data_IF_841218245755
#
_entry.id   IF_841218245755
#
_cell.length_a   1.000
_cell.length_b   1.000
_cell.length_c   1.000
_cell.angle_alpha   90.00
_cell.angle_beta   90.00
_cell.angle_gamma   90.00
#
_symmetry.space_group_name_H-M   'P 1'
#
loop_
_entity.id
_entity.type
_entity.pdbx_description
1 polymer ?
#
# COMPACT_ATOMS: atom_id res chain seq x y z
N UNK A 1 -18.98 22.09 26.67
CA UNK A 1 -19.96 20.63 26.28
C UNK A 1 -19.43 20.54 24.77
N UNK A 2 -19.86 20.91 23.35
CA UNK A 2 -19.26 20.78 22.64
C UNK A 2 -17.29 20.06 22.02
N UNK A 3 -16.87 20.96 22.73
CA UNK A 3 -15.43 20.86 22.49
C UNK A 3 -15.10 19.18 23.45
N UNK A 4 -15.48 19.02 24.68
CA UNK A 4 -15.36 17.45 24.68
C UNK A 4 -16.15 16.41 24.13
N UNK A 5 -17.23 16.56 23.58
CA UNK A 5 -17.67 15.57 23.16
C UNK A 5 -16.97 15.34 21.63
N UNK A 6 -16.22 16.39 20.99
CA UNK A 6 -15.47 16.39 20.01
C UNK A 6 -14.23 15.26 20.07
N UNK A 7 -13.63 15.90 21.26
CA UNK A 7 -12.22 15.30 21.44
C UNK A 7 -12.43 13.82 22.08
N UNK A 8 -13.68 12.83 22.85
CA UNK A 8 -14.18 12.01 23.19
C UNK A 8 -14.79 11.17 21.79
N UNK A 9 -15.09 12.00 21.36
CA UNK A 9 -15.69 11.27 19.71
C UNK A 9 -14.28 10.75 18.68
N UNK A 10 -13.01 11.78 18.71
CA UNK A 10 -12.08 11.97 18.15
C UNK A 10 -10.74 10.22 19.00
N UNK A 11 -11.24 10.51 20.54
CA UNK A 11 -10.69 9.21 21.07
C UNK A 11 -10.98 7.78 20.88
N UNK A 12 -12.37 8.02 20.56
CA UNK A 12 -13.23 6.97 20.16
C UNK A 12 -13.08 6.13 18.93
N UNK A 13 -12.56 7.35 17.45
CA UNK A 13 -12.49 6.56 16.56
C UNK A 13 -10.84 6.35 16.80
N UNK A 14 -9.75 7.17 17.18
CA UNK A 14 -8.81 6.64 17.64
C UNK A 14 -8.59 5.50 18.00
N UNK A 15 -8.86 4.68 18.76
CA UNK A 15 -9.40 3.73 19.22
C UNK A 15 -9.52 2.67 19.04
N UNK A 16 -10.97 2.64 18.01
CA UNK A 16 -11.48 1.61 17.03
C UNK A 16 -10.74 1.62 15.71
N UNK A 17 -9.79 2.44 15.62
CA UNK A 17 -8.78 1.74 14.69
C UNK A 17 -7.38 1.03 15.34
N UNK A 18 -7.09 1.64 16.67
CA UNK A 18 -5.97 0.84 16.73
C UNK A 18 -6.14 -0.98 17.38
N UNK A 19 -7.58 -1.13 18.03
CA UNK A 19 -8.61 -2.62 17.99
C UNK A 19 -8.23 -3.12 16.76
N UNK A 20 -8.76 -2.40 15.76
CA UNK A 20 -9.10 -3.41 14.66
C UNK A 20 -7.81 -3.67 14.33
N UNK A 21 -6.12 -3.10 14.12
CA UNK A 21 -5.33 -3.59 13.97
C UNK A 21 -4.69 -4.61 14.93
N UNK A 22 -5.30 -4.82 16.23
CA UNK A 22 -4.56 -5.98 17.03
C UNK A 22 -5.68 -7.06 16.71
N UNK A 23 -6.88 -6.71 16.44
CA UNK A 23 -7.81 -7.87 16.21
C UNK A 23 -7.61 -8.50 14.81
N UNK A 24 -7.40 -8.34 14.03
CA UNK A 24 -6.61 -8.44 12.53
C UNK A 24 -5.37 -9.46 12.84
N UNK A 25 -4.95 -9.02 13.79
CA UNK A 25 -3.34 -9.80 14.08
C UNK A 25 -3.20 -11.25 14.58
N UNK A 26 -4.03 -11.02 15.82
CA UNK A 26 -4.45 -12.09 16.71
C UNK A 26 -5.50 -13.32 15.94
N UNK A 27 -6.22 -12.91 15.27
CA UNK A 27 -7.12 -13.87 14.41
C UNK A 27 -6.22 -14.68 13.26
N UNK A 28 -5.48 -13.68 12.54
CA UNK A 28 -5.20 -14.70 11.35
C UNK A 28 -3.80 -15.12 11.67
N UNK A 29 -2.72 -14.85 12.36
CA UNK A 29 -1.58 -16.17 12.33
C UNK A 29 -2.79 -17.94 13.02
N UNK A 30 -3.22 -17.86 13.64
CA UNK A 30 -3.23 -19.34 14.04
C UNK A 30 -4.96 -20.08 13.13
N UNK A 31 -5.58 -19.04 11.96
CA UNK A 31 -6.19 -19.63 10.80
C UNK A 31 -5.54 -20.51 9.90
N UNK A 32 -4.38 -19.94 9.35
CA UNK A 32 -3.78 -20.34 8.23
C UNK A 32 -3.41 -21.79 8.21
N UNK A 33 -3.84 -22.79 8.97
CA UNK A 33 -3.46 -24.35 8.62
C UNK A 33 -4.43 -25.07 8.05
N UNK A 34 -5.60 -24.77 7.96
CA UNK A 34 -6.47 -25.69 7.37
C UNK A 34 -7.16 -24.98 6.33
N UNK A 35 -7.50 -25.95 5.24
CA UNK A 35 -8.44 -25.86 4.02
C UNK A 35 -8.02 -24.29 3.23
N UNK A 36 -7.99 -24.93 1.47
CA UNK A 36 -9.15 -25.35 0.77
C UNK A 36 -8.93 -25.87 -0.02
N UNK A 37 -9.76 -26.37 -1.47
CA UNK A 37 -9.16 -26.88 -2.24
C UNK A 37 -10.55 -26.51 -3.10
N UNK A 38 -9.96 -26.81 -4.70
CA UNK A 38 -11.35 -26.15 -5.63
C UNK A 38 -10.39 -26.11 -6.85
N UNK A 39 -10.55 -26.76 -8.38
CA UNK A 39 -10.11 -25.84 -9.43
C UNK A 39 -10.07 -24.49 -9.91
N UNK A 40 -11.45 -23.57 -8.88
CA UNK A 40 -11.54 -22.32 -9.19
C UNK A 40 -10.31 -21.67 -8.12
N UNK A 41 -10.48 -22.30 -7.10
CA UNK A 41 -10.40 -21.73 -6.02
C UNK A 41 -8.80 -22.20 -5.98
N UNK A 42 -8.08 -22.60 -6.77
CA UNK A 42 -6.84 -22.78 -7.30
C UNK A 42 -6.41 -21.30 -7.94
N UNK A 43 -6.93 -21.01 -9.06
CA UNK A 43 -6.89 -20.17 -10.01
C UNK A 43 -6.66 -18.76 -9.23
N UNK A 44 -7.84 -18.78 -8.41
CA UNK A 44 -8.22 -17.36 -7.30
C UNK A 44 -6.66 -17.44 -6.60
N UNK A 45 -6.15 -18.47 -5.71
CA UNK A 45 -5.46 -18.46 -4.64
C UNK A 45 -3.93 -18.54 -5.14
N UNK A 46 -3.87 -18.50 -6.62
CA UNK A 46 -2.21 -18.75 -7.39
C UNK A 46 -2.54 -16.89 -7.92
N UNK A 47 -3.15 -16.19 -8.33
CA UNK A 47 -3.43 -14.70 -8.15
C UNK A 47 -3.37 -14.02 -7.24
N UNK A 48 -3.69 -14.48 -5.95
CA UNK A 48 -3.53 -13.94 -4.65
C UNK A 48 -1.94 -14.00 -4.43
N UNK A 49 -1.25 -15.34 -4.52
CA UNK A 49 -0.52 -15.60 -3.86
C UNK A 49 0.68 -14.47 -4.99
N UNK A 50 0.60 -14.37 -6.17
CA UNK A 50 1.49 -13.41 -6.80
C UNK A 50 0.87 -11.67 -6.44
N UNK A 51 -0.29 -11.31 -6.28
CA UNK A 51 -0.64 -10.22 -5.40
C UNK A 51 0.20 -9.80 -4.60
N UNK A 52 0.00 -10.88 -3.34
CA UNK A 52 0.91 -10.85 -2.04
C UNK A 52 2.19 -10.52 -2.04
N UNK A 53 2.85 -11.35 -3.27
CA UNK A 53 4.26 -11.46 -3.14
C UNK A 53 4.64 -9.64 -3.18
N UNK A 54 3.81 -8.46 -3.77
CA UNK A 54 4.50 -7.23 -3.92
C UNK A 54 4.08 -6.89 -2.84
N UNK A 55 3.56 -7.12 -1.68
CA UNK A 55 3.73 -6.65 -0.23
C UNK A 55 5.07 -7.21 0.34
N UNK A 56 5.00 -8.47 0.51
CA UNK A 56 6.42 -8.94 0.70
C UNK A 56 7.73 -8.40 0.59
N UNK A 57 7.69 -8.02 -1.08
CA UNK A 57 8.94 -7.73 -1.57
C UNK A 57 9.39 -6.16 -1.06
N UNK A 58 8.08 -5.05 -1.20
CA UNK A 58 7.67 -3.80 -0.59
C UNK A 58 8.14 -3.93 0.59
N UNK A 59 8.02 -4.99 1.56
CA UNK A 59 8.55 -5.41 3.00
C UNK A 59 9.57 -5.81 3.51
N UNK A 60 10.73 -6.64 2.49
CA UNK A 60 11.75 -6.53 2.60
C UNK A 60 12.80 -5.56 2.23
N UNK A 61 12.23 -4.82 1.01
CA UNK A 61 12.53 -3.89 0.46
C UNK A 61 12.92 -2.24 1.82
N UNK A 62 11.98 -2.40 2.55
CA UNK A 62 11.72 -1.15 3.38
C UNK A 62 12.42 -1.70 4.74
N UNK A 63 12.48 -3.14 5.11
CA UNK A 63 13.22 -3.67 6.19
C UNK A 63 14.86 -2.98 6.12
N UNK A 64 15.71 -3.16 4.94
CA UNK A 64 16.82 -2.80 4.60
C UNK A 64 16.58 -0.92 4.43
N UNK A 65 16.24 -0.64 4.17
CA UNK A 65 16.13 1.23 3.98
C UNK A 65 15.69 1.62 5.21
N UNK A 66 14.69 1.49 5.82
CA UNK A 66 13.44 2.08 7.03
C UNK A 66 13.43 1.05 8.22
N UNK A 67 14.44 0.43 8.78
CA UNK A 67 14.62 -0.63 9.67
C UNK A 67 13.67 -0.21 11.23
N UNK A 68 12.55 -0.96 11.84
CA UNK A 68 12.04 -0.25 13.14
C UNK A 68 11.17 0.99 12.84
N UNK A 69 11.30 1.51 11.77
CA UNK A 69 9.95 2.61 11.69
C UNK A 69 8.77 2.39 11.47
N UNK A 70 7.74 3.12 11.78
CA UNK A 70 6.31 3.04 11.52
C UNK A 70 5.98 3.37 9.67
N UNK A 71 5.51 2.43 9.19
CA UNK A 71 4.79 2.26 7.53
C UNK A 71 3.19 2.49 7.84
N UNK A 72 2.71 3.20 7.11
CA UNK A 72 1.59 3.35 6.74
C UNK A 72 1.17 2.84 5.21
N UNK A 73 0.09 1.63 5.54
CA UNK A 73 -0.17 1.25 3.78
C UNK A 73 -1.62 1.99 3.90
N UNK A 74 -2.04 2.26 2.74
CA UNK A 74 -2.92 2.97 1.93
C UNK A 74 -3.83 2.04 1.69
N UNK A 75 -5.05 1.99 1.61
CA UNK A 75 -6.06 0.83 0.99
C UNK A 75 -6.89 1.55 0.69
N UNK A 76 -8.09 0.72 -0.29
CA UNK A 76 -9.38 1.34 -0.25
C UNK A 76 -9.97 0.74 0.81
N UNK A 77 -11.49 1.77 1.04
CA UNK A 77 -12.35 1.69 2.40
C UNK A 77 -12.91 0.52 2.53
N UNK A 78 -13.08 -0.27 1.41
CA UNK A 78 -13.65 -1.65 2.24
C UNK A 78 -12.52 -2.88 2.45
N UNK A 79 -11.39 -2.72 2.38
CA UNK A 79 -10.29 -3.41 2.79
C UNK A 79 -10.72 -4.16 3.91
N UNK A 80 -11.64 -4.02 4.79
CA UNK A 80 -11.96 -4.95 6.00
C UNK A 80 -12.83 -6.49 5.58
N UNK A 81 -13.51 -6.12 4.01
CA UNK A 81 -13.46 -7.54 3.03
C UNK A 81 -13.28 -7.99 1.56
N UNK A 82 -11.93 -7.20 1.86
CA UNK A 82 -11.11 -7.43 1.37
C UNK A 82 -9.92 -8.61 0.89
N UNK A 83 -10.18 -9.85 0.42
CA UNK A 83 -9.05 -10.93 1.37
C UNK A 83 -7.53 -10.42 0.53
N UNK A 84 -7.31 -9.82 -0.67
CA UNK A 84 -6.57 -9.78 -1.22
C UNK A 84 -6.00 -8.38 -0.55
N UNK A 85 -6.44 -7.29 -0.03
CA UNK A 85 -5.33 -6.57 0.69
C UNK A 85 -5.02 -6.92 1.79
N UNK A 86 -6.06 -8.16 2.59
CA UNK A 86 -5.40 -8.63 4.05
C UNK A 86 -4.33 -9.56 3.36
N UNK A 87 -4.15 -10.20 2.60
CA UNK A 87 -3.06 -11.01 2.25
C UNK A 87 -1.93 -10.11 2.01
N UNK A 88 -2.35 -9.14 1.35
CA UNK A 88 -0.64 -7.57 0.80
C UNK A 88 -0.46 -7.75 2.00
N UNK A 89 -1.25 -7.30 2.87
CA UNK A 89 -0.53 -6.70 4.07
C UNK A 89 -0.15 -7.54 4.97
N UNK A 90 -0.29 -8.45 5.05
CA UNK A 90 0.23 -9.68 6.11
C UNK A 90 1.61 -10.18 4.95
N UNK A 91 1.37 -9.99 3.92
CA UNK A 91 2.74 -10.42 3.08
C UNK A 91 3.57 -9.34 3.44
N UNK A 92 3.24 -8.00 3.31
CA UNK A 92 4.22 -6.95 3.93
C UNK A 92 5.09 -7.14 5.27
N UNK A 93 3.93 -7.07 6.39
CA UNK A 93 4.36 -7.20 7.75
C UNK A 93 5.36 -8.18 7.77
N UNK A 94 5.07 -9.70 7.18
CA UNK A 94 5.92 -10.71 7.03
C UNK A 94 7.61 -10.60 6.43
N UNK A 95 7.53 -9.76 5.18
CA UNK A 95 8.72 -9.07 4.87
C UNK A 95 9.48 -8.18 5.22
N UNK A 96 8.92 -7.12 6.15
CA UNK A 96 9.49 -6.55 7.11
C UNK A 96 9.83 -6.31 8.12
N UNK A 97 9.36 -8.14 8.69
CA UNK A 97 9.55 -8.11 9.87
C UNK A 97 9.15 -7.45 11.15
N UNK A 98 8.17 -7.02 11.22
CA UNK A 98 7.78 -5.55 12.18
C UNK A 98 6.09 -5.16 12.02
N UNK A 99 5.15 -5.58 12.92
CA UNK A 99 3.60 -5.07 13.33
C UNK A 99 3.73 -3.92 12.78
N UNK A 100 4.95 -2.75 12.79
CA UNK A 100 4.64 -1.38 12.89
C UNK A 100 4.12 -1.06 11.41
N UNK A 101 3.08 -1.72 10.90
CA UNK A 101 2.79 -1.36 9.76
C UNK A 101 1.29 -0.67 9.99
N UNK A 102 1.03 0.67 9.77
CA UNK A 102 -0.40 0.56 10.26
C UNK A 102 -1.32 0.64 8.77
N UNK A 103 -2.32 0.15 8.96
CA UNK A 103 -3.72 0.20 7.81
C UNK A 103 -4.74 1.41 7.55
N UNK A 104 -4.62 2.01 6.98
CA UNK A 104 -5.32 3.17 6.75
C UNK A 104 -6.26 3.37 5.38
N UNK A 105 -7.31 4.44 5.42
CA UNK A 105 -7.81 4.45 3.68
C UNK A 105 -7.94 6.06 3.99
N UNK A 106 -7.99 6.46 2.63
CA UNK A 106 -8.63 8.04 2.20
C UNK A 106 -10.24 7.84 2.33
N UNK A 107 -10.71 9.34 3.13
CA UNK A 107 -12.19 9.24 3.72
C UNK A 107 -12.22 10.95 2.82
N UNK A 108 -13.35 10.51 1.84
CA UNK A 108 -13.61 11.26 0.74
C UNK A 108 -15.05 12.10 1.53
N UNK A 109 -15.29 13.25 0.94
CA UNK A 109 -16.52 14.16 1.55
C UNK A 109 -17.61 12.83 1.25
N UNK A 110 -18.71 12.76 2.03
CA UNK A 110 -20.08 12.35 1.22
C UNK A 110 -20.59 11.81 0.29
N UNK A 111 -20.58 13.51 -0.40
CA UNK A 111 -21.06 13.62 -1.48
C UNK A 111 -20.60 12.64 -2.53
N UNK A 112 -18.71 12.51 -2.58
CA UNK A 112 -18.26 11.75 -3.39
C UNK A 112 -18.09 10.02 -2.65
N UNK A 113 -18.32 9.86 -1.99
CA UNK A 113 -18.30 8.94 -1.02
C UNK A 113 -19.51 7.67 -1.64
N UNK A 114 -20.24 8.39 -2.43
CA UNK A 114 -21.86 7.33 -3.10
C UNK A 114 -21.26 7.52 -4.17
N UNK A 115 -20.38 7.50 -4.77
CA UNK A 115 -20.01 7.71 -6.62
C UNK A 115 -19.24 6.80 -6.39
N UNK A 116 -19.65 5.61 -7.36
CA UNK A 116 -18.79 4.48 -7.91
C UNK A 116 -17.36 4.79 -8.15
N UNK A 117 -17.00 5.96 -8.28
CA UNK A 117 -15.26 6.19 -8.79
C UNK A 117 -14.49 5.52 -8.03
N UNK A 118 -13.33 5.20 -8.77
CA UNK A 118 -11.74 4.57 -8.16
C UNK A 118 -11.87 5.38 -7.07
N UNK A 119 -11.38 5.40 -5.97
CA UNK A 119 -10.38 6.38 -5.26
C UNK A 119 -9.14 7.47 -5.55
N UNK A 120 -8.55 7.06 -6.12
CA UNK A 120 -7.42 7.53 -7.17
C UNK A 120 -7.93 8.90 -8.48
N UNK A 121 -9.33 8.88 -8.81
CA UNK A 121 -9.51 9.70 -9.70
C UNK A 121 -10.81 10.87 -8.96
N UNK A 122 -11.12 10.09 -7.30
CA UNK A 122 -12.00 11.34 -6.21
C UNK A 122 -10.88 11.60 -4.75
N UNK A 123 -10.03 11.51 -5.01
CA UNK A 123 -9.35 12.00 -4.10
C UNK A 123 -8.43 13.40 -4.02
N UNK A 124 -7.92 14.22 -3.24
CA UNK A 124 -7.36 15.34 -3.80
C UNK A 124 -6.32 15.45 -2.93
N UNK A 125 -5.13 15.84 -2.96
CA UNK A 125 -3.76 16.10 -2.34
C UNK A 125 -4.05 16.80 -0.57
N UNK A 126 -5.02 17.44 -0.69
CA UNK A 126 -5.86 17.50 0.46
C UNK A 126 -6.05 16.22 1.84
N UNK A 127 -7.02 15.36 0.68
CA UNK A 127 -7.05 14.39 1.77
C UNK A 127 -6.54 12.99 2.07
N UNK A 128 -5.80 12.75 0.71
CA UNK A 128 -4.54 12.07 1.21
C UNK A 128 -3.60 12.75 2.39
N UNK A 129 -3.25 14.21 2.08
CA UNK A 129 -2.24 14.63 3.35
C UNK A 129 -3.11 14.01 4.70
N UNK A 130 -4.43 14.86 4.64
CA UNK A 130 -5.19 14.70 5.93
C UNK A 130 -5.37 13.07 6.66
N UNK A 131 -4.58 12.04 5.76
CA UNK A 131 -4.65 10.68 6.26
C UNK A 131 -2.89 10.66 6.77
N UNK A 132 -2.00 11.12 6.00
CA UNK A 132 -0.51 11.31 6.58
C UNK A 132 -0.45 11.93 8.00
N UNK A 133 -1.10 13.12 8.05
CA UNK A 133 -1.22 13.86 9.07
C UNK A 133 -1.61 13.18 10.48
N UNK A 134 -2.48 12.00 10.25
CA UNK A 134 -2.42 10.85 11.74
C UNK A 134 -1.37 10.00 11.99
N UNK A 135 -0.23 10.03 11.33
CA UNK A 135 0.60 9.35 11.13
C UNK A 135 2.00 9.82 10.99
N UNK A 136 2.28 10.94 12.24
CA UNK A 136 3.34 11.81 12.04
C UNK A 136 4.91 11.03 12.06
N UNK A 137 4.90 9.67 12.72
CA UNK A 137 5.86 9.08 12.90
C UNK A 137 6.15 7.80 11.08
N UNK A 138 5.34 8.07 10.59
CA UNK A 138 5.33 7.28 9.22
C UNK A 138 6.53 7.87 8.64
N UNK A 139 7.67 6.54 8.51
CA UNK A 139 8.80 6.80 7.66
C UNK A 139 8.87 6.70 6.21
N UNK A 140 7.34 5.88 5.49
CA UNK A 140 7.10 5.57 4.61
C UNK A 140 5.68 5.45 4.51
N UNK A 141 4.78 6.39 3.05
CA UNK A 141 3.24 6.25 3.11
C UNK A 141 3.33 5.09 2.07
N UNK A 142 2.87 3.75 2.02
CA UNK A 142 2.92 3.12 1.06
C UNK A 142 1.45 2.72 0.22
N UNK A 143 0.89 3.45 -1.17
CA UNK A 143 -0.27 3.97 -1.55
C UNK A 143 -0.90 2.44 -2.31
N UNK A 144 -1.58 1.37 -2.19
CA UNK A 144 -2.28 0.50 -3.13
C UNK A 144 -3.51 1.54 -4.29
N UNK A 145 -3.70 2.60 -4.02
CA UNK A 145 -4.76 3.43 -4.61
C UNK A 145 -4.03 4.22 -5.28
N UNK A 146 -2.98 4.82 -5.24
CA UNK A 146 -2.39 5.27 -6.30
C UNK A 146 -1.77 6.78 -5.74
N UNK A 147 -1.76 7.85 -6.47
CA UNK A 147 -1.77 9.42 -6.07
C UNK A 147 -2.54 10.26 -6.91
N UNK A 148 -3.21 11.12 -5.74
CA UNK A 148 -4.26 12.47 -6.45
C UNK A 148 -3.55 12.91 -7.66
N UNK A 149 -5.00 13.10 -8.83
CA UNK A 149 -4.57 14.01 -9.94
C UNK A 149 -3.50 15.79 -9.42
N UNK A 150 -3.96 15.98 -8.56
CA UNK A 150 -3.66 17.30 -8.21
C UNK A 150 -2.09 17.11 -7.42
N UNK A 151 -1.35 16.33 -7.68
CA UNK A 151 -0.06 15.99 -6.91
C UNK A 151 1.12 16.97 -6.60
N UNK A 152 1.03 18.14 -7.22
CA UNK A 152 1.84 19.24 -6.69
C UNK A 152 1.60 19.86 -5.50
N UNK A 153 0.10 19.75 -5.30
CA UNK A 153 -0.51 20.39 -3.97
C UNK A 153 0.01 19.54 -2.78
N UNK A 154 -0.02 18.05 -3.13
CA UNK A 154 0.43 17.70 -1.60
C UNK A 154 1.97 18.17 -1.10
N UNK A 155 1.15 18.12 0.42
CA UNK A 155 2.23 18.80 1.41
C UNK A 155 3.55 17.88 1.72
N UNK A 156 3.28 16.20 1.64
CA UNK A 156 4.24 15.88 2.02
C UNK A 156 5.35 15.40 1.10
N UNK A 157 5.29 16.20 -0.18
CA UNK A 157 6.15 15.83 -1.70
C UNK A 157 7.31 17.74 -1.13
N UNK A 158 6.66 18.19 -0.49
CA UNK A 158 7.25 19.48 -0.41
C UNK A 158 7.86 19.61 1.37
N UNK A 159 7.47 18.69 1.76
CA UNK A 159 8.46 18.49 2.73
C UNK A 159 9.35 17.39 2.49
N UNK A 160 10.74 18.23 3.19
CA UNK A 160 12.02 17.35 3.44
C UNK A 160 12.51 16.21 4.27
N UNK A 161 11.78 16.61 5.37
CA UNK A 161 11.98 15.84 6.37
C UNK A 161 10.45 14.36 6.49
N UNK A 162 9.70 14.66 5.91
CA UNK A 162 8.49 14.17 5.90
C UNK A 162 8.29 12.31 5.32
N UNK A 163 7.40 12.02 5.07
CA UNK A 163 8.09 10.22 4.85
C UNK A 163 8.01 10.44 2.98
N UNK A 164 8.61 9.41 2.88
CA UNK A 164 8.69 9.49 1.52
C UNK A 164 7.63 8.51 1.30
N UNK A 165 7.08 8.30 0.07
CA UNK A 165 5.98 7.40 -0.92
C UNK A 165 6.59 6.01 -1.49
N UNK A 166 5.89 4.79 -1.49
CA UNK A 166 6.07 3.71 -1.75
C UNK A 166 4.58 3.11 -2.61
N UNK A 167 4.59 3.23 -4.15
CA UNK A 167 3.33 2.42 -4.82
C UNK A 167 3.43 1.38 -5.25
N UNK A 168 2.61 0.55 -4.77
CA UNK A 168 2.01 -0.90 -5.52
C UNK A 168 1.62 -0.88 -6.30
N UNK A 169 1.84 -0.57 -7.52
CA UNK A 169 1.63 -0.33 -8.89
C UNK A 169 1.15 1.05 -9.16
N UNK A 170 0.48 1.31 -10.65
CA UNK A 170 0.12 2.43 -10.70
C UNK A 170 -1.18 2.26 -11.44
N UNK A 171 -2.40 2.48 -10.66
CA UNK A 171 -3.86 2.11 -11.13
C UNK A 171 -4.09 3.20 -11.45
N UNK A 172 -4.08 4.25 -11.52
CA UNK A 172 -4.42 5.75 -11.91
C UNK A 172 -3.33 6.12 -13.18
N UNK A 173 -2.97 5.40 -13.75
CA UNK A 173 -1.97 5.29 -14.98
C UNK A 173 -0.62 5.97 -14.49
N UNK A 174 0.20 6.45 -16.10
CA UNK A 174 1.56 7.33 -15.90
C UNK A 174 1.49 8.24 -14.94
N UNK A 175 2.25 8.62 -14.28
CA UNK A 175 2.13 10.07 -13.45
C UNK A 175 2.90 11.04 -13.41
N UNK A 176 2.80 12.37 -13.81
CA UNK A 176 3.95 13.21 -14.05
C UNK A 176 4.52 13.68 -13.46
N UNK A 177 5.87 13.43 -13.94
CA UNK A 177 7.16 14.13 -12.74
C UNK A 177 7.69 12.72 -11.95
N UNK A 178 7.17 11.34 -12.00
CA UNK A 178 7.89 10.36 -11.25
C UNK A 178 8.18 9.85 -11.42
N UNK A 179 9.26 9.84 -12.52
CA UNK A 179 10.66 9.84 -12.56
C UNK A 179 11.67 10.46 -11.43
N UNK A 180 11.25 11.92 -11.80
CA UNK A 180 11.61 12.68 -11.02
C UNK A 180 11.42 13.03 -9.48
N UNK A 181 10.27 12.66 -9.11
CA UNK A 181 10.08 12.28 -7.68
C UNK A 181 11.33 10.87 -7.08
N UNK A 182 11.17 9.90 -8.04
CA UNK A 182 11.76 8.61 -7.41
C UNK A 182 13.96 8.84 -7.51
N UNK A 183 14.11 9.69 -8.66
CA UNK A 183 15.01 10.25 -8.82
C UNK A 183 15.42 10.77 -7.19
N UNK A 184 15.00 12.16 -7.05
CA UNK A 184 15.14 12.63 -5.94
C UNK A 184 14.93 12.46 -4.42
N UNK A 185 14.52 10.79 -4.35
CA UNK A 185 13.93 10.24 -3.57
C UNK A 185 12.89 10.35 -2.73
N UNK A 186 12.03 11.26 -3.15
CA UNK A 186 10.36 11.43 -2.41
C UNK A 186 9.64 10.21 -2.80
N UNK A 187 9.86 9.19 -3.77
CA UNK A 187 9.43 8.08 -3.65
C UNK A 187 10.41 6.95 -3.76
N UNK A 188 10.16 6.76 -2.85
CA UNK A 188 11.20 5.42 -2.67
C UNK A 188 11.44 4.55 -3.25
N UNK A 189 10.22 3.73 -3.78
CA UNK A 189 9.90 2.87 -4.77
C UNK A 189 8.63 2.68 -5.97
N UNK A 190 8.79 2.41 -6.64
CA UNK A 190 7.31 1.78 -7.31
C UNK A 190 7.75 0.04 -7.83
N UNK A 191 6.27 -0.31 -8.02
CA UNK A 191 6.14 -1.99 -7.58
C UNK A 191 5.63 -1.88 -9.47
N UNK A 192 6.15 -2.25 -10.67
CA UNK A 192 5.61 -2.18 -11.50
C UNK A 192 5.24 -4.04 -12.29
N UNK A 193 4.36 -3.68 -13.15
CA UNK A 193 4.41 -4.75 -13.65
C UNK A 193 5.92 -5.71 -14.84
N UNK A 194 6.07 -6.58 -14.70
CA UNK A 194 7.70 -7.18 -14.91
C UNK A 194 6.98 -7.09 -16.85
N UNK A 195 7.71 -6.50 -17.47
CA UNK A 195 8.04 -6.71 -19.15
C UNK A 195 8.13 -8.25 -19.84
N UNK A 196 8.25 -9.04 -18.88
CA UNK A 196 8.83 -10.37 -18.72
C UNK A 196 7.62 -11.30 -17.88
N UNK A 197 6.38 -10.91 -17.64
CA UNK A 197 5.69 -11.04 -16.90
C UNK A 197 5.15 -12.28 -17.45
N UNK A 198 5.01 -13.23 -16.91
CA UNK A 198 4.15 -14.58 -16.84
C UNK A 198 3.06 -14.94 -16.28
N UNK A 199 1.39 -15.22 -16.79
CA UNK A 199 0.35 -15.05 -16.08
C UNK A 199 -0.27 -16.33 -16.20
N UNK A 200 0.61 -17.61 -17.09
CA UNK A 200 -0.27 -18.60 -17.00
C UNK A 200 0.94 -19.56 -16.70
N UNK A 201 1.36 -19.05 -15.14
CA UNK A 201 2.47 -20.37 -14.30
C UNK A 201 1.53 -20.24 -13.03
N UNK A 202 1.76 -21.22 -12.59
CA UNK A 202 1.38 -21.47 -10.74
C UNK A 202 2.35 -20.64 -10.10
N UNK A 203 2.04 -19.94 -9.06
CA UNK A 203 2.55 -19.02 -8.11
C UNK A 203 3.99 -20.14 -7.21
N UNK A 204 5.17 -19.91 -7.52
CA UNK A 204 6.08 -20.57 -6.05
C UNK A 204 5.44 -20.23 -4.76
N UNK A 205 5.76 -21.38 -4.06
CA UNK A 205 5.49 -21.05 -2.65
C UNK A 205 5.95 -20.21 -1.98
N UNK A 206 7.60 -19.46 -2.55
CA UNK A 206 8.92 -18.56 -1.90
C UNK A 206 8.42 -17.47 -2.77
N UNK A 207 7.70 -16.26 -1.94
CA UNK A 207 7.05 -15.14 -2.36
C UNK A 207 7.99 -14.02 -3.08
N UNK A 208 9.27 -14.17 -2.85
CA UNK A 208 10.28 -13.59 -4.13
C UNK A 208 10.33 -13.95 -4.83
N UNK A 209 10.10 -15.30 -5.40
CA UNK A 209 10.22 -15.90 -6.69
C UNK A 209 8.93 -15.96 -7.66
N UNK A 210 8.04 -15.74 -6.84
CA UNK A 210 6.48 -15.38 -7.25
C UNK A 210 6.50 -13.90 -7.53
N UNK A 211 7.15 -12.83 -6.99
CA UNK A 211 7.30 -11.16 -7.17
C UNK A 211 8.11 -11.63 -9.02
N UNK A 212 9.48 -11.94 -9.08
CA UNK A 212 10.63 -11.58 -9.83
C UNK A 212 9.35 -12.18 -11.13
N UNK A 213 8.44 -13.20 -10.79
CA UNK A 213 7.61 -13.46 -12.07
C UNK A 213 7.24 -12.69 -12.82
N UNK A 214 6.26 -12.00 -12.25
CA UNK A 214 5.20 -11.30 -12.52
C UNK A 214 5.71 -9.54 -12.21
N UNK A 215 6.72 -8.93 -11.28
CA UNK A 215 6.72 -8.17 -11.00
C UNK A 215 8.34 -7.06 -10.62
N UNK A 216 8.50 -6.07 -10.81
CA UNK A 216 9.82 -5.39 -10.55
C UNK A 216 9.79 -4.31 -9.55
N UNK A 217 10.75 -4.20 -8.71
CA UNK A 217 10.26 -3.16 -7.68
C UNK A 217 11.42 -2.20 -8.76
N UNK A 218 11.58 -0.73 -8.51
CA UNK A 218 12.00 -0.09 -9.46
C UNK A 218 11.95 1.38 -8.11
N UNK A 219 13.61 1.68 -8.13
CA UNK A 219 14.28 2.61 -7.16
C UNK A 219 15.01 3.52 -7.96
N UNK A 220 15.50 4.54 -7.14
CA UNK A 220 16.58 5.20 -7.59
C UNK A 220 17.83 4.43 -8.09
N UNK A 221 17.91 3.41 -7.68
CA UNK A 221 19.14 2.70 -8.15
C UNK A 221 19.48 1.85 -9.50
N UNK A 222 18.11 1.68 -10.09
CA UNK A 222 17.62 0.28 -11.19
C UNK A 222 16.87 1.80 -12.16
N UNK A 223 16.17 2.59 -11.85
CA UNK A 223 15.54 3.35 -12.64
C UNK A 223 15.72 3.64 -13.97
N UNK A 224 16.97 4.09 -14.24
CA UNK A 224 17.48 3.87 -15.56
C UNK A 224 17.07 2.79 -16.39
N UNK A 225 17.39 1.09 -15.54
CA UNK A 225 17.22 -0.19 -16.21
C UNK A 225 15.70 -0.23 -16.86
N UNK A 226 14.55 0.30 -16.28
CA UNK A 226 13.32 0.56 -16.34
C UNK A 226 12.47 1.44 -16.52
N UNK A 227 13.48 2.39 -17.32
CA UNK A 227 13.04 3.93 -18.14
C UNK A 227 12.05 3.78 -18.69
N UNK A 228 11.76 2.60 -19.59
CA UNK A 228 10.62 2.11 -20.59
C UNK A 228 9.15 2.01 -19.41
N UNK A 229 9.31 1.89 -18.74
CA UNK A 229 7.70 1.81 -17.99
C UNK A 229 7.08 3.08 -17.75
N UNK A 230 8.00 4.05 -17.79
CA UNK A 230 7.40 5.22 -17.21
C UNK A 230 6.67 6.22 -18.48
N UNK A 231 7.72 5.66 -19.89
CA UNK A 231 6.76 6.62 -21.33
C UNK A 231 5.46 5.92 -21.35
N UNK A 232 4.88 7.26 -22.02
CA UNK A 232 3.92 7.37 -22.11
C UNK A 232 3.63 6.60 -23.84
#
# INVERSE_FOLDING_TARGET
MAKFFKTLLAFLFATASVSFAIMVFSGGALFWHRQFGGLSDDLLENEMAFYASQGYEAGVFLKGTEPNRQLLLLVDPDFHRNENIKQLAYAMIEGYGSSDVMLDTIQLPVELSEMPMPLYMSMTAEDFDKVVERYPDAAVVISTIGLPSDIENLKLLKNEEGPRILLLGLPSGPIPGLVDLIRSGKVAAVVFSNPKARYDVPAPKDRTEAFKIRYVLVTKDNLDEFRNLFAD
#
